data_IF_957777608887
#
_entry.id   IF_957777608887
#
_cell.length_a   1.000
_cell.length_b   1.000
_cell.length_c   1.000
_cell.angle_alpha   90.00
_cell.angle_beta   90.00
_cell.angle_gamma   90.00
#
_symmetry.space_group_name_H-M   'P 1'
#
loop_
_entity.id
_entity.type
_entity.pdbx_description
1 polymer ?
#
# COMPACT_ATOMS: atom_id res chain seq x y z
N UNK A 1 11.23 57.78 -17.77
CA UNK A 1 10.03 57.10 -18.39
C UNK A 1 10.71 56.01 -19.74
N UNK A 2 10.34 54.70 -19.47
CA UNK A 2 9.81 53.75 -19.28
C UNK A 2 10.57 52.34 -19.29
N UNK A 3 10.76 51.78 -17.94
CA UNK A 3 11.17 50.60 -17.33
C UNK A 3 10.01 49.42 -17.78
N UNK A 4 10.28 47.86 -18.16
CA UNK A 4 9.05 46.69 -17.97
C UNK A 4 8.39 47.16 -18.79
N UNK A 5 8.03 45.93 -19.27
CA UNK A 5 8.19 44.02 -18.74
C UNK A 5 7.86 43.04 -19.30
N UNK A 6 8.79 41.76 -19.07
CA UNK A 6 8.75 40.86 -19.93
C UNK A 6 9.07 39.57 -19.44
N UNK A 7 8.90 39.41 -18.21
CA UNK A 7 9.12 37.69 -17.40
C UNK A 7 7.88 37.67 -16.73
N UNK A 8 6.68 36.73 -17.66
CA UNK A 8 6.09 36.20 -16.68
C UNK A 8 5.26 34.95 -17.70
N UNK A 9 5.18 35.01 -19.06
CA UNK A 9 4.78 34.00 -19.95
C UNK A 9 5.34 32.61 -19.58
N UNK A 10 6.96 31.91 -19.48
CA UNK A 10 6.99 31.07 -19.55
C UNK A 10 7.07 30.06 -18.81
N UNK A 11 6.74 30.38 -17.20
CA UNK A 11 6.73 29.34 -16.45
C UNK A 11 5.24 29.03 -15.70
N UNK A 12 4.35 29.47 -16.54
CA UNK A 12 3.28 28.94 -16.23
C UNK A 12 2.43 27.87 -17.06
N UNK A 13 3.15 27.86 -18.57
CA UNK A 13 3.47 26.63 -19.34
C UNK A 13 3.69 25.05 -18.81
N UNK A 14 5.14 24.81 -18.16
CA UNK A 14 5.78 23.91 -17.70
C UNK A 14 4.66 23.47 -16.58
N UNK A 15 4.14 24.58 -15.70
CA UNK A 15 3.07 23.74 -14.93
C UNK A 15 1.99 22.86 -15.29
N UNK A 16 1.51 23.82 -16.14
CA UNK A 16 0.66 22.57 -17.10
C UNK A 16 0.51 21.17 -17.64
N UNK A 17 1.74 21.33 -17.99
CA UNK A 17 2.77 19.80 -18.77
C UNK A 17 2.07 18.27 -17.73
N UNK A 18 2.51 19.10 -16.92
CA UNK A 18 2.94 17.66 -15.39
C UNK A 18 2.05 17.28 -14.87
N UNK A 19 0.61 17.47 -15.01
CA UNK A 19 -1.18 17.45 -14.38
C UNK A 19 -1.35 16.92 -15.49
N UNK A 20 -1.75 17.44 -16.46
CA UNK A 20 -2.88 17.32 -17.92
C UNK A 20 -2.55 16.34 -18.91
N UNK A 21 -1.28 15.76 -19.24
CA UNK A 21 -1.40 15.26 -20.25
C UNK A 21 -1.96 13.47 -20.87
N UNK A 22 -2.96 13.22 -20.60
CA UNK A 22 -3.64 12.04 -19.97
C UNK A 22 -4.87 12.20 -20.74
N UNK A 23 -5.42 13.18 -21.31
CA UNK A 23 -6.84 13.19 -21.82
C UNK A 23 -6.71 13.19 -23.48
N UNK A 24 -6.11 12.39 -24.09
CA UNK A 24 -6.23 12.14 -25.32
C UNK A 24 -6.97 11.09 -25.91
N UNK A 25 -8.06 11.11 -26.37
CA UNK A 25 -8.86 9.72 -26.86
C UNK A 25 -8.98 10.44 -28.72
N UNK A 26 -8.94 9.98 -29.45
CA UNK A 26 -8.95 10.32 -30.35
C UNK A 26 -10.64 9.52 -30.90
N UNK A 27 -11.64 10.43 -31.22
CA UNK A 27 -12.70 9.81 -31.79
C UNK A 27 -12.84 8.95 -32.76
N UNK A 28 -13.68 7.48 -32.33
CA UNK A 28 -13.38 6.32 -33.32
C UNK A 28 -15.15 6.18 -34.28
N UNK A 29 -15.02 6.33 -35.58
CA UNK A 29 -16.28 6.06 -36.14
C UNK A 29 -15.99 4.32 -36.64
N UNK A 30 -17.27 4.11 -37.39
CA UNK A 30 -18.16 3.41 -37.25
C UNK A 30 -17.07 1.74 -37.56
N UNK A 31 -17.89 0.92 -37.13
CA UNK A 31 -17.64 -0.97 -37.35
C UNK A 31 -17.85 -1.49 -38.60
N UNK A 32 -17.86 -2.38 -39.36
CA UNK A 32 -17.97 -3.47 -40.16
C UNK A 32 -18.06 -5.02 -39.43
N UNK A 33 -19.08 -5.62 -39.24
CA UNK A 33 -19.68 -7.22 -39.25
C UNK A 33 -18.75 -8.24 -38.93
N UNK A 34 -19.26 -9.09 -38.71
CA UNK A 34 -18.93 -10.84 -38.14
C UNK A 34 -18.81 -11.46 -39.86
N UNK A 35 -18.33 -12.83 -39.75
CA UNK A 35 -19.07 -13.98 -39.78
C UNK A 35 -18.55 -14.90 -38.53
N UNK A 36 -19.31 -15.87 -38.74
CA UNK A 36 -19.58 -16.94 -38.47
C UNK A 36 -18.79 -18.37 -38.00
N UNK A 37 -19.44 -19.17 -37.06
CA UNK A 37 -19.27 -20.50 -36.36
C UNK A 37 -19.11 -21.45 -37.56
N UNK A 38 -18.54 -22.89 -36.54
CA UNK A 38 -19.11 -23.97 -36.86
C UNK A 38 -18.81 -24.98 -35.77
N UNK A 39 -19.70 -24.88 -34.19
CA UNK A 39 -20.26 -26.64 -34.78
C UNK A 39 -19.40 -28.07 -34.20
N UNK A 40 -20.01 -28.13 -33.01
CA UNK A 40 -19.86 -30.14 -33.19
C UNK A 40 -18.99 -30.85 -32.45
N UNK A 41 -19.49 -31.27 -31.25
CA UNK A 41 -18.94 -32.51 -30.41
C UNK A 41 -18.69 -33.64 -30.90
N UNK A 42 -18.08 -34.98 -30.60
CA UNK A 42 -18.19 -35.22 -28.61
C UNK A 42 -16.87 -36.14 -28.21
N UNK A 43 -16.48 -36.06 -26.98
CA UNK A 43 -16.16 -37.52 -26.78
C UNK A 43 -16.87 -38.84 -26.48
N UNK A 44 -15.62 -39.58 -26.36
CA UNK A 44 -15.96 -41.04 -25.73
C UNK A 44 -15.72 -41.60 -24.78
N UNK A 45 -16.65 -42.35 -23.61
CA UNK A 45 -16.02 -42.70 -22.68
C UNK A 45 -15.33 -44.11 -21.65
N UNK A 46 -14.78 -43.95 -21.26
CA UNK A 46 -14.46 -45.34 -20.57
C UNK A 46 -14.52 -45.82 -18.90
N UNK A 47 -14.69 -46.88 -18.80
CA UNK A 47 -15.69 -47.23 -17.48
C UNK A 47 -14.76 -48.14 -17.16
N UNK A 48 -15.11 -48.24 -15.86
CA UNK A 48 -14.63 -49.57 -14.29
C UNK A 48 -13.18 -49.89 -13.82
N UNK A 49 -12.38 -49.46 -12.86
CA UNK A 49 -12.53 -50.64 -11.79
C UNK A 49 -12.29 -51.97 -11.74
N UNK A 50 -11.72 -52.68 -11.18
CA UNK A 50 -11.95 -52.78 -8.89
C UNK A 50 -10.79 -52.92 -8.15
N UNK A 51 -10.78 -52.36 -6.86
CA UNK A 51 -10.71 -53.52 -5.93
C UNK A 51 -9.54 -54.22 -5.49
N UNK A 52 -9.14 -53.31 -3.79
CA UNK A 52 -9.10 -54.07 -2.80
C UNK A 52 -8.76 -53.71 -1.28
N UNK A 53 -9.24 -53.51 -0.29
CA UNK A 53 -9.21 -54.52 0.61
C UNK A 53 -8.07 -54.21 1.44
N UNK A 54 -8.30 -54.29 2.88
CA UNK A 54 -9.39 -54.69 4.16
C UNK A 54 -8.84 -54.74 5.41
N UNK A 55 -9.33 -54.10 6.63
CA UNK A 55 -9.12 -54.27 7.94
C UNK A 55 -8.04 -53.45 8.47
N UNK A 56 -8.12 -52.51 9.43
CA UNK A 56 -9.01 -52.91 11.40
C UNK A 56 -7.89 -53.19 11.75
N UNK A 57 -8.07 -52.02 13.12
CA UNK A 57 -7.38 -52.17 14.37
C UNK A 57 -7.68 -50.73 15.17
N UNK A 58 -9.06 -51.13 15.93
CA UNK A 58 -9.06 -50.02 17.28
C UNK A 58 -8.07 -50.93 18.26
N UNK A 59 -7.80 -49.64 19.48
CA UNK A 59 -7.86 -49.91 20.70
C UNK A 59 -6.33 -49.02 21.33
N UNK A 60 -6.91 -48.06 22.45
CA UNK A 60 -5.92 -48.08 22.98
C UNK A 60 -5.67 -46.64 23.90
N UNK A 61 -6.61 -45.86 24.36
CA UNK A 61 -6.63 -45.23 25.62
C UNK A 61 -5.42 -45.35 26.62
N UNK A 62 -4.55 -44.88 26.90
CA UNK A 62 -3.68 -44.27 27.95
C UNK A 62 -3.20 -43.17 28.33
N UNK A 63 -3.94 -42.24 29.20
CA UNK A 63 -4.07 -41.21 30.02
C UNK A 63 -2.61 -41.03 31.17
N UNK A 64 -1.44 -40.58 30.82
CA UNK A 64 -0.54 -40.04 31.72
C UNK A 64 -0.02 -38.60 31.62
N UNK A 65 -0.67 -38.02 32.67
CA UNK A 65 -0.27 -36.80 32.98
C UNK A 65 0.74 -37.00 34.17
N UNK A 66 1.99 -35.49 34.17
CA UNK A 66 2.72 -35.39 35.08
C UNK A 66 2.66 -33.86 34.95
N UNK A 67 3.11 -33.05 36.57
CA UNK A 67 2.62 -32.15 36.61
C UNK A 67 3.26 -30.63 36.63
N UNK A 68 2.51 -30.20 36.76
CA UNK A 68 2.64 -28.48 37.13
C UNK A 68 3.91 -28.15 38.13
N UNK A 69 5.04 -26.95 37.30
CA UNK A 69 5.79 -26.69 38.04
C UNK A 69 6.41 -25.50 37.95
N UNK A 70 5.88 -23.82 38.22
CA UNK A 70 6.77 -22.91 38.44
C UNK A 70 7.10 -22.36 37.30
N UNK A 71 6.29 -21.05 36.59
CA UNK A 71 6.59 -19.95 36.22
C UNK A 71 8.07 -18.89 37.04
N UNK A 72 8.97 -18.45 36.65
CA UNK A 72 9.87 -17.73 36.70
C UNK A 72 9.38 -16.51 36.55
N UNK A 73 9.03 -15.20 37.41
CA UNK A 73 9.09 -13.73 37.45
C UNK A 73 10.32 -13.12 36.84
N UNK A 74 9.83 -12.22 36.52
CA UNK A 74 10.88 -11.58 35.72
C UNK A 74 12.26 -10.62 36.70
N UNK A 75 13.08 -11.62 36.10
CA UNK A 75 14.31 -10.60 36.55
C UNK A 75 14.73 -9.08 36.21
N UNK A 76 14.71 -8.39 37.35
CA UNK A 76 14.25 -6.65 37.12
C UNK A 76 16.32 -6.68 36.83
N UNK A 77 16.11 -6.23 35.45
CA UNK A 77 17.89 -5.70 35.49
C UNK A 77 17.58 -3.81 36.01
N UNK A 78 18.50 -3.84 36.91
CA UNK A 78 19.05 -3.05 37.51
C UNK A 78 19.55 -1.69 35.89
N UNK A 79 19.76 -0.31 36.06
CA UNK A 79 20.72 0.43 35.34
C UNK A 79 21.93 -0.04 35.69
N UNK A 80 22.97 -0.24 35.13
CA UNK A 80 24.24 -0.62 35.78
C UNK A 80 24.54 0.63 34.59
N UNK A 81 25.58 1.44 35.65
CA UNK A 81 26.63 2.52 34.78
C UNK A 81 27.50 2.35 33.63
N UNK A 82 27.81 3.52 33.08
CA UNK A 82 28.61 3.24 30.91
C UNK A 82 30.18 3.04 31.61
N UNK A 83 30.47 1.90 31.35
CA UNK A 83 31.84 2.31 31.20
C UNK A 83 32.62 2.01 29.51
N UNK A 84 32.66 3.00 29.33
CA UNK A 84 33.73 3.82 28.16
C UNK A 84 34.93 2.62 27.98
N UNK A 85 35.50 2.38 26.85
CA UNK A 85 35.59 3.10 25.33
C UNK A 85 36.74 1.25 24.71
N UNK A 86 36.30 1.29 23.57
CA UNK A 86 37.73 0.98 22.84
C UNK A 86 36.82 0.80 21.19
N UNK A 87 37.54 2.01 20.63
CA UNK A 87 37.97 1.88 19.06
C UNK A 87 36.89 1.74 17.96
N UNK A 88 36.39 2.70 17.15
CA UNK A 88 36.32 2.86 15.84
C UNK A 88 34.71 3.05 15.15
N UNK A 89 34.89 4.63 14.86
CA UNK A 89 33.39 5.21 13.66
C UNK A 89 32.08 5.33 15.03
N UNK A 90 32.49 6.09 16.14
CA UNK A 90 31.25 6.64 16.78
C UNK A 90 30.23 6.95 15.45
N UNK A 91 29.10 6.14 16.06
CA UNK A 91 27.91 6.00 15.42
C UNK A 91 27.32 7.45 14.99
N UNK A 92 27.65 8.58 14.12
CA UNK A 92 27.29 9.60 13.41
C UNK A 92 25.75 8.82 13.26
N UNK A 93 24.56 9.35 13.90
CA UNK A 93 22.96 9.15 13.55
C UNK A 93 23.05 9.20 12.75
N UNK A 94 22.78 8.43 11.35
CA UNK A 94 22.13 8.87 10.14
C UNK A 94 20.88 9.99 10.18
N UNK A 95 20.72 10.96 9.45
CA UNK A 95 19.91 11.52 10.05
C UNK A 95 18.19 11.01 9.65
N UNK A 96 17.56 11.42 10.34
CA UNK A 96 16.21 10.24 10.47
C UNK A 96 15.62 10.30 8.58
N UNK A 97 15.29 9.17 8.22
CA UNK A 97 14.57 9.08 7.01
C UNK A 97 13.27 7.94 6.83
N UNK A 98 12.37 9.24 6.13
CA UNK A 98 10.92 8.80 6.33
C UNK A 98 10.89 8.34 4.69
N UNK A 99 10.15 7.91 4.35
CA UNK A 99 9.89 6.89 2.75
C UNK A 99 8.89 6.87 2.53
N UNK A 100 8.17 7.42 1.25
CA UNK A 100 6.44 7.15 0.93
C UNK A 100 7.23 6.54 -0.69
N UNK A 101 6.27 5.23 -0.96
CA UNK A 101 6.38 4.73 -2.38
C UNK A 101 5.19 4.55 -2.88
N UNK A 102 4.85 4.67 -3.95
CA UNK A 102 4.13 4.70 -5.24
C UNK A 102 4.02 3.57 -6.17
N UNK A 103 3.34 2.69 -6.96
CA UNK A 103 3.76 2.20 -7.94
C UNK A 103 3.68 3.12 -9.27
N UNK A 104 4.71 3.09 -10.24
CA UNK A 104 4.52 4.03 -11.17
C UNK A 104 4.78 3.54 -12.72
N UNK A 105 4.49 3.73 -13.59
CA UNK A 105 4.38 2.48 -14.86
C UNK A 105 6.29 2.97 -14.75
N UNK A 106 7.44 3.64 -14.87
CA UNK A 106 8.55 3.63 -14.54
C UNK A 106 8.89 2.64 -13.63
N UNK A 107 8.13 1.77 -13.07
CA UNK A 107 8.57 1.06 -11.41
C UNK A 107 7.93 1.97 -10.21
N UNK A 108 8.81 2.51 -9.36
CA UNK A 108 8.51 2.85 -8.07
C UNK A 108 8.71 4.25 -7.68
N UNK A 109 7.93 5.15 -7.57
CA UNK A 109 8.58 6.20 -7.36
C UNK A 109 8.60 6.54 -5.44
N UNK A 110 9.86 6.84 -5.57
CA UNK A 110 10.27 7.01 -4.08
C UNK A 110 10.59 8.53 -4.02
N UNK A 111 10.01 9.25 -2.86
CA UNK A 111 10.08 10.23 -1.92
C UNK A 111 10.50 10.04 -0.69
N UNK A 112 11.56 10.71 -0.21
CA UNK A 112 12.48 10.38 1.08
C UNK A 112 12.33 11.72 2.14
N UNK A 113 12.07 11.98 2.86
CA UNK A 113 12.00 12.99 3.67
C UNK A 113 13.00 12.50 4.81
N UNK A 114 13.86 13.88 5.17
CA UNK A 114 14.56 14.27 6.90
C UNK A 114 13.46 14.25 7.83
N UNK A 115 14.18 14.91 9.12
CA UNK A 115 13.48 15.14 10.12
C UNK A 115 12.16 16.44 9.53
N UNK A 116 12.95 17.34 9.19
CA UNK A 116 12.19 18.77 8.71
C UNK A 116 12.37 19.11 7.46
N UNK A 117 12.68 18.68 6.24
CA UNK A 117 12.66 18.49 4.63
C UNK A 117 12.54 17.65 3.70
N UNK A 118 12.21 18.35 2.88
CA UNK A 118 12.04 17.51 1.38
C UNK A 118 13.76 17.00 1.56
N UNK A 119 13.90 15.91 0.74
CA UNK A 119 15.46 15.31 0.49
C UNK A 119 14.90 14.83 -0.93
N UNK A 120 14.56 13.79 -1.17
CA UNK A 120 14.70 13.09 -2.88
C UNK A 120 13.24 12.94 -3.31
N UNK A 121 13.17 12.85 -4.49
CA UNK A 121 11.72 12.15 -5.37
C UNK A 121 13.01 11.16 -6.47
N UNK A 122 12.77 10.21 -6.60
CA UNK A 122 13.00 9.22 -7.64
C UNK A 122 12.57 8.04 -8.16
N UNK A 123 12.49 7.67 -9.35
CA UNK A 123 12.03 6.45 -9.92
C UNK A 123 12.80 5.31 -9.56
N UNK A 124 12.21 4.06 -8.95
CA UNK A 124 13.51 3.31 -8.69
C UNK A 124 12.85 1.84 -9.59
N UNK A 125 13.55 1.23 -10.68
CA UNK A 125 12.96 0.60 -11.33
C UNK A 125 11.88 -1.11 -10.68
N UNK A 126 13.01 -1.59 -9.40
CA UNK A 126 12.31 -2.47 -8.85
C UNK A 126 12.15 -2.42 -7.26
N UNK A 127 11.55 -2.94 -6.73
CA UNK A 127 10.97 -2.67 -5.48
C UNK A 127 12.24 -3.47 -4.79
N UNK A 128 12.80 -4.25 -4.96
CA UNK A 128 14.24 -4.30 -4.22
C UNK A 128 15.19 -3.27 -3.99
N UNK A 129 14.64 -2.35 -5.30
CA UNK A 129 15.48 -1.39 -5.09
C UNK A 129 15.15 -0.46 -4.17
N UNK A 130 14.04 -0.21 -3.97
CA UNK A 130 13.62 0.61 -3.46
C UNK A 130 13.88 0.46 -1.70
N UNK A 131 13.52 -1.22 -1.29
CA UNK A 131 14.26 -1.81 -0.01
C UNK A 131 15.30 -1.99 0.64
N UNK A 132 16.71 -1.72 -0.48
CA UNK A 132 18.17 -1.29 -0.12
C UNK A 132 18.34 0.27 -0.02
N UNK A 133 17.42 1.19 -0.71
CA UNK A 133 17.83 2.59 -0.18
C UNK A 133 17.06 2.76 0.79
N UNK A 134 15.72 2.50 1.21
CA UNK A 134 15.48 2.50 2.59
C UNK A 134 15.95 1.95 3.25
N UNK A 135 17.06 1.09 3.45
CA UNK A 135 17.53 0.14 4.27
C UNK A 135 17.92 0.94 6.04
N UNK A 136 18.01 2.10 6.14
CA UNK A 136 18.03 2.61 7.23
C UNK A 136 17.02 4.10 7.55
N UNK A 137 16.26 3.50 6.56
CA UNK A 137 14.90 4.25 6.66
C UNK A 137 14.25 3.95 8.31
N UNK A 138 13.69 5.41 8.73
CA UNK A 138 12.71 5.15 10.26
C UNK A 138 11.06 4.54 10.00
N UNK A 139 11.17 5.01 8.70
CA UNK A 139 9.59 4.54 8.91
C UNK A 139 9.74 4.35 6.81
N UNK A 140 8.88 3.17 6.31
CA UNK A 140 8.76 3.60 4.89
C UNK A 140 7.02 2.98 4.59
N UNK A 141 6.61 4.15 4.03
CA UNK A 141 4.89 3.93 3.54
C UNK A 141 4.55 2.97 2.57
N UNK A 142 4.04 2.20 1.78
CA UNK A 142 3.82 1.37 0.75
C UNK A 142 2.54 1.82 0.04
N UNK A 143 2.17 2.79 -1.42
CA UNK A 143 0.29 1.95 -1.64
C UNK A 143 0.68 0.79 -2.38
N UNK A 144 0.98 -0.20 -1.71
CA UNK A 144 1.24 -1.29 -2.06
C UNK A 144 0.43 -2.82 -1.78
N UNK A 145 0.10 -3.75 -1.81
CA UNK A 145 -0.83 -4.68 -0.60
C UNK A 145 0.66 -5.44 0.16
N UNK A 146 0.59 -5.39 1.26
CA UNK A 146 1.06 -6.34 2.05
C UNK A 146 0.53 -7.37 2.37
N UNK A 147 0.70 -8.49 2.10
CA UNK A 147 -0.08 -9.80 2.60
C UNK A 147 -1.07 -9.97 1.57
N UNK A 148 -1.48 -11.13 1.25
CA UNK A 148 -2.32 -11.58 -0.02
C UNK A 148 -3.25 -13.04 1.19
N UNK A 149 -4.82 -12.17 0.69
CA UNK A 149 -5.80 -13.48 1.17
C UNK A 149 -5.76 -14.86 0.24
N UNK A 150 -6.35 -15.69 1.00
CA UNK A 150 -6.57 -17.38 0.62
C UNK A 150 -5.67 -18.18 1.17
N UNK A 151 -4.99 -19.26 1.17
CA UNK A 151 -4.71 -20.20 2.08
C UNK A 151 -5.65 -20.48 2.98
N UNK A 152 -6.94 -20.91 2.68
CA UNK A 152 -8.19 -21.64 3.23
C UNK A 152 -8.82 -20.08 4.25
N UNK A 153 -8.43 -18.74 4.25
CA UNK A 153 -8.66 -17.92 4.90
C UNK A 153 -9.85 -17.30 4.02
N UNK A 154 -10.78 -16.12 4.85
CA UNK A 154 -11.46 -15.25 3.55
C UNK A 154 -10.81 -14.76 2.63
N UNK A 155 -11.49 -14.66 1.28
CA UNK A 155 -10.97 -13.95 0.08
C UNK A 155 -10.54 -12.31 -0.17
N UNK A 156 -11.44 -11.87 1.12
CA UNK A 156 -11.14 -10.36 1.39
C UNK A 156 -10.56 -10.18 2.51
N UNK A 157 -9.70 -8.93 2.42
CA UNK A 157 -8.97 -8.95 3.77
C UNK A 157 -9.75 -7.78 4.41
N UNK A 158 -9.97 -8.23 5.96
CA UNK A 158 -10.43 -6.54 6.11
C UNK A 158 -9.96 -5.32 6.81
N UNK A 159 -8.93 -5.31 6.47
CA UNK A 159 -8.27 -3.91 6.19
C UNK A 159 -8.75 -3.39 5.15
N UNK A 160 -8.81 -3.78 3.81
CA UNK A 160 -9.71 -3.21 2.55
C UNK A 160 -10.62 -2.47 2.79
N UNK A 161 -11.77 -3.64 3.85
CA UNK A 161 -13.00 -3.62 4.01
C UNK A 161 -13.47 -2.31 4.79
N UNK A 162 -12.15 -2.03 5.98
CA UNK A 162 -12.48 -1.36 6.96
C UNK A 162 -12.10 -0.08 6.19
N UNK A 163 -10.86 0.34 5.11
CA UNK A 163 -10.80 1.25 4.49
C UNK A 163 -11.58 1.99 3.64
N UNK A 164 -12.62 0.98 3.13
CA UNK A 164 -13.89 1.32 1.92
C UNK A 164 -14.62 1.97 3.17
N UNK A 165 -15.41 1.41 3.98
CA UNK A 165 -15.85 2.14 5.23
C UNK A 165 -15.20 3.22 5.05
N UNK A 166 -14.29 3.54 6.05
CA UNK A 166 -13.32 4.71 6.38
C UNK A 166 -13.65 5.85 5.40
N UNK A 167 -13.32 6.14 3.70
CA UNK A 167 -13.58 6.41 2.71
C UNK A 167 -14.86 6.61 2.41
N UNK A 168 -15.86 5.81 2.64
CA UNK A 168 -17.29 6.16 2.65
C UNK A 168 -17.57 5.87 0.88
N UNK A 169 -18.04 7.44 0.18
CA UNK A 169 -17.91 7.38 -1.46
C UNK A 169 -16.96 7.24 -1.73
N UNK A 170 -15.54 7.21 -1.23
CA UNK A 170 -14.57 7.33 -2.19
C UNK A 170 -13.93 5.70 -2.18
N UNK A 171 -14.73 5.05 -1.40
CA UNK A 171 -14.36 3.60 -0.62
C UNK A 171 -13.95 3.06 -2.42
N UNK A 172 -14.36 3.02 -3.28
CA UNK A 172 -14.17 2.46 -4.16
C UNK A 172 -12.84 2.66 -4.65
N UNK A 173 -11.78 3.45 -4.25
CA UNK A 173 -10.39 3.99 -4.32
C UNK A 173 -9.49 2.60 -3.91
N UNK A 174 -10.45 1.61 -3.12
CA UNK A 174 -9.04 0.94 -2.34
C UNK A 174 -9.95 -0.07 -3.39
N UNK A 175 -9.36 -1.06 -4.01
CA UNK A 175 -9.39 -1.90 -5.02
C UNK A 175 -9.53 -3.37 -3.93
N UNK A 176 -10.51 -4.68 -4.41
CA UNK A 176 -10.38 -5.82 -3.89
C UNK A 176 -9.13 -6.43 -4.38
N UNK A 177 -7.92 -6.67 -2.81
CA UNK A 177 -6.67 -7.48 -3.38
C UNK A 177 -7.46 -8.56 -3.46
N UNK A 178 -6.67 -9.45 -5.03
CA UNK A 178 -6.47 -10.88 -5.28
C UNK A 178 -5.86 -11.86 -4.12
N UNK A 179 -6.44 -12.86 -4.26
CA UNK A 179 -6.37 -14.02 -3.69
C UNK A 179 -4.67 -14.43 -3.76
N UNK A 180 -3.80 -14.59 -3.11
CA UNK A 180 -2.55 -15.44 -3.67
C UNK A 180 -2.24 -15.90 -4.87
N UNK A 181 -3.18 -17.26 -4.99
CA UNK A 181 -3.00 -18.52 -5.88
C UNK A 181 -3.55 -17.53 -7.16
N UNK A 182 -4.65 -16.44 -7.57
CA UNK A 182 -4.80 -15.64 -8.99
C UNK A 182 -3.94 -14.63 -8.60
N UNK A 183 -2.95 -14.07 -7.55
CA UNK A 183 -1.58 -12.77 -8.23
C UNK A 183 -0.38 -13.65 -9.02
N UNK A 184 -0.41 -15.18 -8.49
CA UNK A 184 0.61 -15.78 -9.07
C UNK A 184 -0.11 -16.61 -10.51
N UNK A 185 -1.68 -16.54 -11.16
CA UNK A 185 -1.69 -16.96 -11.83
C UNK A 185 -0.97 -16.72 -13.62
N UNK A 186 -0.74 -17.34 -14.24
CA UNK A 186 -0.07 -17.31 -15.62
C UNK A 186 -0.85 -16.20 -16.36
N UNK A 187 -2.19 -16.85 -16.37
CA UNK A 187 -2.83 -15.36 -17.58
C UNK A 187 -4.07 -14.68 -16.67
N UNK A 188 -4.79 -13.67 -17.32
CA UNK A 188 -5.86 -12.92 -17.16
C UNK A 188 -7.06 -13.41 -16.69
N UNK A 189 -6.85 -14.90 -17.45
CA UNK A 189 -8.54 -15.70 -17.62
C UNK A 189 -7.92 -17.24 -16.65
N UNK A 190 -7.08 -17.20 -16.11
CA UNK A 190 -7.07 -17.79 -14.72
C UNK A 190 -6.70 -17.65 -13.83
N UNK A 191 -6.32 -15.87 -13.45
CA UNK A 191 -6.32 -15.42 -12.40
C UNK A 191 -7.93 -15.29 -12.23
N UNK A 192 -8.27 -15.56 -13.14
CA UNK A 192 -9.99 -14.57 -13.05
C UNK A 192 -10.56 -15.78 -12.58
N UNK A 193 -10.41 -16.97 -13.03
CA UNK A 193 -11.30 -18.46 -12.63
C UNK A 193 -10.46 -19.08 -11.56
N UNK A 194 -9.41 -18.54 -10.89
CA UNK A 194 -9.08 -18.88 -9.45
C UNK A 194 -10.00 -17.71 -8.82
N UNK A 195 -9.88 -17.21 -8.84
CA UNK A 195 -10.72 -15.73 -8.14
C UNK A 195 -12.05 -16.29 -7.65
N UNK A 196 -13.00 -16.37 -9.23
CA UNK A 196 -14.27 -16.57 -9.37
C UNK A 196 -14.14 -17.68 -8.19
N UNK A 197 -13.55 -18.75 -8.24
CA UNK A 197 -13.78 -19.74 -6.97
C UNK A 197 -13.50 -19.56 -5.54
N UNK A 198 -12.57 -18.53 -5.51
CA UNK A 198 -12.34 -18.44 -3.89
C UNK A 198 -13.06 -17.00 -3.41
N UNK A 199 -13.69 -15.81 -4.52
CA UNK A 199 -14.38 -15.43 -3.77
C UNK A 199 -15.88 -15.71 -3.69
N UNK A 200 -16.83 -16.61 -4.33
CA UNK A 200 -18.22 -16.44 -4.73
C UNK A 200 -18.44 -16.51 -5.88
N UNK A 201 -17.78 -16.16 -6.74
CA UNK A 201 -17.86 -15.85 -8.41
C UNK A 201 -17.45 -14.80 -8.64
N UNK A 202 -17.01 -13.72 -7.66
CA UNK A 202 -16.37 -12.56 -8.04
C UNK A 202 -15.49 -12.68 -9.33
N UNK A 203 -15.22 -12.30 -9.97
CA UNK A 203 -14.42 -12.15 -11.24
C UNK A 203 -13.01 -10.65 -10.81
N UNK A 204 -11.87 -10.84 -11.37
CA UNK A 204 -10.71 -9.91 -10.96
C UNK A 204 -11.13 -8.65 -11.75
N UNK A 205 -10.86 -7.15 -11.71
CA UNK A 205 -11.24 -6.13 -13.00
C UNK A 205 -9.73 -6.40 -14.00
N UNK A 206 -9.96 -5.68 -15.00
CA UNK A 206 -8.30 -5.54 -15.71
C UNK A 206 -7.84 -4.82 -15.09
N UNK A 207 -8.44 -3.51 -14.13
CA UNK A 207 -7.75 -2.80 -13.51
C UNK A 207 -6.32 -3.29 -12.36
N UNK A 208 -7.16 -4.03 -11.98
CA UNK A 208 -6.47 -4.81 -10.49
C UNK A 208 -5.63 -5.65 -10.94
N UNK A 209 -5.45 -6.11 -12.77
CA UNK A 209 -4.90 -6.99 -13.05
C UNK A 209 -3.90 -6.31 -13.56
N UNK A 210 -3.83 -5.24 -13.61
CA UNK A 210 -2.64 -4.22 -14.15
C UNK A 210 -2.00 -4.10 -13.22
N UNK A 211 -2.09 -4.30 -11.63
CA UNK A 211 -1.55 -3.80 -10.76
C UNK A 211 -0.81 -5.21 -9.91
N UNK A 212 -1.15 -6.53 -10.69
CA UNK A 212 -0.69 -7.74 -10.03
C UNK A 212 0.61 -7.78 -10.15
N UNK A 213 0.81 -7.13 -11.29
CA UNK A 213 2.89 -7.59 -11.27
C UNK A 213 3.47 -6.80 -10.51
N UNK A 214 3.18 -6.00 -9.70
CA UNK A 214 3.88 -4.98 -8.57
C UNK A 214 3.57 -5.30 -7.68
N UNK A 215 2.13 -6.04 -7.29
CA UNK A 215 1.67 -7.04 -6.30
C UNK A 215 2.64 -7.95 -5.65
N UNK A 216 2.69 -9.18 -7.04
CA UNK A 216 4.06 -9.89 -6.89
C UNK A 216 5.25 -10.08 -6.52
N UNK A 217 5.45 -8.36 -7.04
CA UNK A 217 7.39 -8.10 -6.56
C UNK A 217 7.49 -7.84 -5.45
N UNK A 218 6.65 -7.14 -4.74
CA UNK A 218 6.39 -7.16 -3.28
C UNK A 218 6.20 -7.81 -2.62
N UNK A 219 5.77 -8.89 -2.50
CA UNK A 219 5.60 -10.14 -1.96
C UNK A 219 6.40 -11.15 -2.21
N UNK A 220 7.23 -11.26 -3.37
CA UNK A 220 8.19 -12.34 -3.23
C UNK A 220 9.40 -11.58 -2.93
N UNK A 221 9.97 -10.15 -2.76
CA UNK A 221 11.08 -9.81 -2.22
C UNK A 221 10.86 -9.64 -0.48
N UNK A 222 9.26 -9.46 -0.39
CA UNK A 222 9.40 -9.38 1.66
C UNK A 222 9.40 -11.09 1.56
N UNK A 223 9.34 -12.13 0.80
CA UNK A 223 9.41 -13.35 1.41
C UNK A 223 11.01 -13.88 1.04
N UNK A 224 11.79 -13.58 -0.05
CA UNK A 224 13.06 -13.50 0.12
C UNK A 224 13.50 -12.44 1.50
N UNK A 225 13.44 -11.64 2.09
CA UNK A 225 13.70 -11.52 2.78
C UNK A 225 13.56 -11.79 4.21
N UNK A 226 12.85 -12.70 4.28
CA UNK A 226 12.31 -13.81 5.62
C UNK A 226 11.49 -12.95 5.82
N UNK A 227 10.43 -11.98 5.66
CA UNK A 227 9.54 -11.06 6.11
C UNK A 227 10.66 -9.80 7.20
N UNK A 228 11.79 -9.50 7.38
CA UNK A 228 12.69 -9.12 7.75
C UNK A 228 12.56 -7.25 7.32
N UNK A 229 11.70 -7.29 6.84
CA UNK A 229 11.74 -5.25 6.33
C UNK A 229 11.51 -4.43 7.08
N UNK A 230 12.19 -4.58 8.18
CA UNK A 230 11.68 -3.76 9.54
C UNK A 230 11.80 -2.37 8.91
N UNK A 231 10.15 -2.01 9.49
CA UNK A 231 9.62 -0.64 9.18
C UNK A 231 8.85 -0.46 7.87
N UNK A 232 8.98 -1.10 7.05
CA UNK A 232 7.80 -1.02 5.63
C UNK A 232 6.59 -1.53 6.19
N UNK A 233 5.48 -0.36 5.81
CA UNK A 233 3.98 -1.10 6.11
C UNK A 233 3.74 -0.25 4.78
N UNK A 234 2.11 -0.98 4.38
CA UNK A 234 1.15 -0.90 3.88
C UNK A 234 -0.04 0.73 4.14
N UNK A 235 0.62 1.14 3.34
CA UNK A 235 -0.50 2.41 3.39
C UNK A 235 -1.51 2.82 2.47
N UNK A 236 -1.93 3.82 1.90
CA UNK A 236 -3.05 4.80 1.15
C UNK A 236 -3.27 5.67 1.08
N UNK A 237 -2.87 6.15 -0.01
CA UNK A 237 -2.89 7.72 -0.63
C UNK A 237 -4.04 8.78 0.24
N UNK A 238 -5.32 7.88 -0.65
CA UNK A 238 -6.69 8.35 -0.12
C UNK A 238 -6.76 8.77 1.16
N UNK A 239 -6.40 7.72 1.78
CA UNK A 239 -6.66 7.85 3.76
C UNK A 239 -5.57 8.72 4.15
N UNK A 240 -4.67 8.57 3.54
CA UNK A 240 -3.67 9.62 4.31
C UNK A 240 -3.80 11.02 4.05
N UNK A 241 -4.86 11.46 2.73
CA UNK A 241 -5.80 12.80 2.28
C UNK A 241 -6.58 13.23 2.93
N UNK A 242 -7.64 11.87 3.39
CA UNK A 242 -8.62 11.89 3.80
C UNK A 242 -8.22 12.54 5.38
N UNK A 243 -7.25 11.75 6.03
CA UNK A 243 -6.36 12.30 7.38
C UNK A 243 -5.80 13.68 7.71
N UNK A 244 -5.05 13.90 6.66
CA UNK A 244 -4.68 15.43 6.66
C UNK A 244 -5.71 16.51 6.49
N UNK A 245 -6.81 16.48 5.50
CA UNK A 245 -7.98 17.24 5.66
C UNK A 245 -9.13 16.57 6.66
N UNK A 246 -8.18 16.07 7.59
CA UNK A 246 -9.46 16.16 8.90
C UNK A 246 -10.26 14.98 9.12
N UNK A 247 -10.06 13.84 8.55
CA UNK A 247 -10.27 12.84 8.69
C UNK A 247 -11.70 12.75 7.35
N UNK A 248 -11.72 13.91 6.34
CA UNK A 248 -12.96 13.69 5.49
C UNK A 248 -11.80 13.46 3.97
N UNK A 249 -12.66 12.41 3.07
CA UNK A 249 -11.98 12.51 1.61
C UNK A 249 -12.35 13.36 1.12
N UNK A 250 -10.78 13.52 0.23
CA UNK A 250 -11.45 14.66 -1.01
C UNK A 250 -12.66 14.47 -1.62
N UNK A 251 -13.29 15.09 -2.37
CA UNK A 251 -14.08 15.19 -3.09
C UNK A 251 -13.79 15.21 -4.51
N UNK A 252 -13.27 15.93 -4.87
CA UNK A 252 -12.16 16.13 -6.23
C UNK A 252 -11.33 15.01 -6.55
N UNK A 253 -11.34 14.30 -7.74
CA UNK A 253 -10.36 13.50 -8.03
C UNK A 253 -9.23 14.04 -8.31
N UNK A 254 -7.88 13.14 -8.14
CA UNK A 254 -7.11 13.01 -8.13
C UNK A 254 -6.36 13.54 -10.01
N UNK A 255 -7.45 12.95 -10.80
CA UNK A 255 -6.89 13.29 -12.49
C UNK A 255 -7.92 14.53 -12.80
N UNK A 256 -8.49 15.43 -11.48
CA UNK A 256 -9.12 17.09 -12.00
C UNK A 256 -8.21 18.25 -11.37
N UNK A 257 -7.93 18.78 -12.28
CA UNK A 257 -6.75 20.19 -11.39
C UNK A 257 -7.17 20.26 -10.17
N UNK A 258 -8.23 21.05 -9.96
CA UNK A 258 -9.16 21.49 -8.90
C UNK A 258 -8.44 20.41 -7.63
N UNK A 259 -8.91 18.88 -8.27
CA UNK A 259 -8.16 17.90 -7.41
C UNK A 259 -6.71 17.67 -6.76
N UNK A 260 -6.20 18.23 -8.39
CA UNK A 260 -4.78 18.01 -7.70
C UNK A 260 -4.15 19.37 -6.92
N UNK A 261 -4.86 20.50 -6.87
CA UNK A 261 -4.59 21.68 -6.16
C UNK A 261 -4.59 21.73 -4.54
N UNK A 262 -6.04 20.69 -4.54
CA UNK A 262 -6.54 20.29 -2.88
C UNK A 262 -5.39 19.71 -2.36
N UNK A 263 -4.82 18.19 -3.15
CA UNK A 263 -3.42 17.58 -2.67
C UNK A 263 -2.43 18.87 -2.04
N UNK A 264 -1.87 19.12 -3.08
CA UNK A 264 -0.77 20.15 -3.12
C UNK A 264 -0.95 20.95 -2.15
N UNK A 265 -2.03 21.67 -1.39
CA UNK A 265 -2.44 22.41 -0.38
C UNK A 265 -2.18 21.43 0.83
N UNK A 266 -2.81 20.23 1.04
CA UNK A 266 -2.54 19.42 2.36
C UNK A 266 -1.14 19.35 2.55
N UNK A 267 -0.08 19.47 1.59
CA UNK A 267 0.68 18.73 1.83
C UNK A 267 1.70 20.01 1.94
N UNK A 268 1.70 21.57 1.75
CA UNK A 268 2.69 22.49 1.47
C UNK A 268 3.20 22.39 2.38
N UNK A 269 1.98 22.27 4.06
CA UNK A 269 2.47 22.65 5.43
C UNK A 269 3.41 21.92 5.54
N UNK A 270 3.88 20.89 5.29
CA UNK A 270 4.52 19.42 5.32
C UNK A 270 5.96 19.49 4.88
N UNK A 271 5.89 20.17 3.18
CA UNK A 271 6.69 19.78 2.46
C UNK A 271 7.43 21.07 1.65
N UNK A 272 6.91 22.58 2.17
CA UNK A 272 6.97 23.70 2.11
C UNK A 272 6.17 23.57 0.67
N UNK A 273 6.93 24.71 -0.41
CA UNK A 273 6.59 25.04 -2.01
C UNK A 273 6.88 23.54 -3.19
N UNK A 274 5.35 22.75 -2.69
CA UNK A 274 5.37 21.45 -2.96
C UNK A 274 5.34 21.36 -5.28
N UNK A 275 4.70 22.61 -5.76
CA UNK A 275 4.99 23.09 -6.57
C UNK A 275 6.31 22.81 -7.24
N UNK A 276 7.02 23.76 -6.46
CA UNK A 276 8.53 24.13 -6.95
C UNK A 276 9.30 22.70 -7.32
N UNK A 277 8.75 21.92 -5.54
CA UNK A 277 9.42 20.41 -5.50
C UNK A 277 9.41 19.86 -6.96
N UNK A 278 7.86 19.62 -7.13
CA UNK A 278 7.36 18.64 -8.25
C UNK A 278 7.99 19.00 -9.52
N UNK A 279 8.02 20.63 -9.80
CA UNK A 279 8.83 21.11 -11.59
C UNK A 279 10.08 20.48 -10.86
N UNK A 280 11.10 20.73 -10.20
CA UNK A 280 12.60 20.64 -10.26
C UNK A 280 12.58 19.11 -10.23
N UNK A 281 11.91 17.83 -9.99
CA UNK A 281 12.21 16.91 -9.19
C UNK A 281 11.79 15.88 -10.92
N UNK A 282 10.32 16.57 -12.03
CA UNK A 282 10.20 16.24 -12.77
C UNK A 282 10.63 16.64 -14.12
N UNK A 283 11.44 17.56 -14.15
CA UNK A 283 12.41 18.11 -15.23
C UNK A 283 12.58 17.37 -15.57
N UNK A 284 13.60 15.99 -15.01
CA UNK A 284 14.38 15.37 -15.58
C UNK A 284 14.12 13.62 -15.64
N UNK A 285 12.48 13.46 -15.46
CA UNK A 285 11.60 12.49 -15.24
C UNK A 285 10.54 12.44 -16.18
N UNK A 286 10.95 11.63 -17.59
CA UNK A 286 9.73 11.48 -18.03
C UNK A 286 8.45 11.11 -17.79
N UNK A 287 7.44 11.76 -18.17
CA UNK A 287 6.12 11.98 -17.83
C UNK A 287 5.62 10.42 -18.10
N UNK A 288 6.04 9.58 -18.97
CA UNK A 288 5.97 8.54 -18.96
C UNK A 288 6.17 7.81 -18.26
N UNK A 289 6.93 7.88 -17.01
CA UNK A 289 7.62 6.85 -16.08
C UNK A 289 7.02 7.59 -14.90
N UNK A 290 7.00 8.72 -14.75
CA UNK A 290 5.95 9.02 -14.00
C UNK A 290 5.06 10.36 -14.15
N UNK A 291 3.68 9.84 -13.30
CA UNK A 291 2.59 11.45 -13.22
C UNK A 291 2.81 11.89 -12.49
N UNK A 292 2.55 13.54 -12.06
CA UNK A 292 2.69 13.98 -11.28
C UNK A 292 1.58 14.06 -10.07
N UNK A 293 0.23 13.04 -10.22
CA UNK A 293 -0.95 12.50 -9.27
C UNK A 293 0.01 11.42 -8.65
N UNK A 294 1.09 10.81 -9.05
CA UNK A 294 2.02 9.30 -8.51
C UNK A 294 2.70 9.53 -7.87
N UNK A 295 3.31 11.12 -8.00
CA UNK A 295 4.14 11.50 -6.82
C UNK A 295 3.69 11.99 -6.07
N UNK A 296 2.18 12.94 -6.37
CA UNK A 296 1.64 13.44 -4.70
C UNK A 296 1.02 12.28 -3.57
N UNK A 297 1.06 11.50 -4.58
CA UNK A 297 0.83 10.05 -3.80
C UNK A 297 1.75 9.39 -2.89
N UNK A 298 3.49 9.56 -3.51
CA UNK A 298 4.17 9.02 -2.73
C UNK A 298 4.65 9.65 -1.43
N UNK A 299 4.61 11.23 -2.17
CA UNK A 299 4.23 12.27 -1.02
C UNK A 299 3.99 12.08 0.14
N UNK A 300 2.32 12.05 -0.21
CA UNK A 300 1.67 12.17 1.04
C UNK A 300 1.98 11.11 2.16
N UNK A 301 2.24 9.72 1.44
CA UNK A 301 2.80 8.69 2.61
C UNK A 301 4.28 9.06 2.75
N UNK A 302 4.89 9.49 2.28
CA UNK A 302 5.78 10.32 3.35
C UNK A 302 5.56 10.79 4.08
N UNK A 303 5.26 12.22 3.97
CA UNK A 303 4.53 12.81 5.48
C UNK A 303 4.01 11.85 6.21
N UNK A 304 3.18 10.84 5.77
CA UNK A 304 2.52 10.37 6.67
C UNK A 304 3.53 9.52 7.77
N UNK A 305 4.53 8.69 6.77
CA UNK A 305 5.78 7.74 7.69
C UNK A 305 6.32 9.29 8.56
N UNK A 306 6.51 10.19 8.07
CA UNK A 306 7.04 10.98 9.01
C UNK A 306 6.69 11.30 10.64
N UNK A 307 4.99 11.98 10.06
CA UNK A 307 4.30 12.19 11.09
C UNK A 307 3.85 10.87 12.15
N UNK A 308 3.77 9.69 11.74
CA UNK A 308 3.84 8.52 12.60
C UNK A 308 5.21 8.46 13.17
N UNK A 309 6.45 8.59 13.25
CA UNK A 309 7.41 8.26 13.75
C UNK A 309 7.19 9.04 14.66
N UNK A 310 6.56 10.49 14.81
CA UNK A 310 6.47 11.61 16.00
C UNK A 310 5.42 11.29 16.85
N UNK A 311 4.28 10.98 16.49
CA UNK A 311 2.44 10.90 16.90
C UNK A 311 2.37 9.68 17.09
N UNK A 312 2.80 8.71 16.44
CA UNK A 312 2.10 7.03 16.32
C UNK A 312 1.22 6.53 15.09
N UNK A 313 1.10 5.61 14.62
CA UNK A 313 -0.03 4.91 13.83
C UNK A 313 -1.10 4.03 14.00
N UNK A 314 -2.46 4.72 13.16
CA UNK A 314 -3.26 3.98 13.18
C UNK A 314 -3.33 2.38 12.21
N UNK A 315 -3.35 1.35 12.73
CA UNK A 315 -3.62 0.29 11.71
C UNK A 315 -5.10 0.07 11.49
N UNK A 316 -5.25 -0.67 10.29
CA UNK A 316 -6.71 -0.91 10.03
C UNK A 316 -6.62 -1.95 9.63
N UNK A 317 -6.94 -3.57 10.36
CA UNK A 317 -7.16 -3.06 11.86
C UNK A 317 -6.48 -3.45 12.47
N UNK A 318 -6.38 -3.38 14.00
CA UNK A 318 -5.50 -3.05 14.77
C UNK A 318 -6.15 -4.22 15.82
N UNK A 319 -5.53 -5.33 16.59
CA UNK A 319 -3.98 -5.77 15.54
C UNK A 319 -4.25 -5.78 13.71
N UNK A 320 -3.46 -5.91 12.98
CA UNK A 320 -3.39 -6.61 11.72
C UNK A 320 -3.67 -7.89 11.69
N UNK A 321 -4.73 -8.18 10.67
CA UNK A 321 -4.51 -9.39 10.44
C UNK A 321 -3.38 -10.25 9.95
N UNK A 322 -2.74 -11.55 9.48
CA UNK A 322 -1.75 -11.97 9.09
C UNK A 322 -2.64 -13.13 7.96
N UNK A 323 -1.18 -13.12 6.60
CA UNK A 323 -2.08 -14.02 5.77
C UNK A 323 -0.94 -15.21 6.23
N UNK A 324 -1.54 -16.20 4.96
CA UNK A 324 -0.93 -17.69 5.51
C UNK A 324 0.74 -18.01 5.42
N UNK A 325 1.97 -16.80 4.95
CA UNK A 325 3.10 -16.56 5.12
C UNK A 325 3.42 -15.65 6.32
N UNK A 326 2.35 -15.12 7.14
CA UNK A 326 2.45 -14.16 8.21
C UNK A 326 2.51 -12.67 8.26
N UNK A 327 2.48 -12.49 6.91
CA UNK A 327 2.23 -10.98 6.36
C UNK A 327 1.37 -10.58 7.04
N UNK A 328 1.51 -9.32 7.78
CA UNK A 328 0.61 -8.38 8.43
C UNK A 328 -0.17 -7.82 7.24
N UNK A 329 -1.31 -7.97 7.34
CA UNK A 329 -2.43 -7.61 6.53
C UNK A 329 -3.11 -6.14 7.12
N UNK A 330 -2.53 -5.36 6.49
CA UNK A 330 -3.25 -3.89 7.77
C UNK A 330 -2.56 -2.42 6.53
N UNK A 331 -3.77 -1.75 6.94
CA UNK A 331 -3.33 -0.07 5.96
C UNK A 331 -3.32 0.27 7.32
N UNK A 332 -2.40 0.98 7.25
CA UNK A 332 -1.68 2.59 8.56
C UNK A 332 -1.68 3.98 7.64
N UNK A 333 -1.54 4.42 8.53
CA UNK A 333 -1.39 6.58 8.12
C UNK A 333 -1.01 6.46 9.98
N UNK A 334 -0.51 7.84 9.91
CA UNK A 334 -0.50 8.33 10.87
C UNK A 334 -1.76 9.01 12.23
N UNK A 335 -1.12 8.87 13.57
CA UNK A 335 -2.07 9.68 14.58
C UNK A 335 -2.06 11.08 14.62
N UNK A 336 -3.00 11.44 14.29
CA UNK A 336 -2.89 12.96 15.03
C UNK A 336 -2.79 14.27 13.41
N UNK A 337 -3.02 13.52 12.29
CA UNK A 337 -4.32 14.39 11.34
C UNK A 337 -5.72 14.46 11.82
N UNK A 338 -6.20 14.29 12.52
CA UNK A 338 -7.62 14.39 12.70
C UNK A 338 -7.74 15.69 14.12
N UNK A 339 -8.21 16.39 12.98
CA UNK A 339 -8.38 17.65 13.55
C UNK A 339 -9.77 17.48 14.94
N UNK A 340 -9.40 17.85 16.34
CA UNK A 340 -10.41 17.28 17.26
C UNK A 340 -11.00 18.35 16.82
N UNK A 341 -12.61 18.60 16.90
CA UNK A 341 -13.17 19.48 17.45
C UNK A 341 -13.22 20.77 18.73
N UNK A 342 -14.26 22.08 18.67
CA UNK A 342 -13.26 22.75 19.22
C UNK A 342 -13.89 22.32 20.64
N UNK A 343 -14.29 21.04 21.09
CA UNK A 343 -14.67 20.51 22.62
C UNK A 343 -13.56 19.46 22.50
N UNK A 344 -12.88 19.09 21.48
CA UNK A 344 -11.63 18.54 21.90
C UNK A 344 -11.98 16.54 22.00
N UNK A 345 -12.75 16.63 20.71
CA UNK A 345 -13.28 15.13 20.45
C UNK A 345 -12.35 15.05 19.14
N UNK A 346 -12.38 13.73 18.79
CA UNK A 346 -11.89 13.28 17.90
C UNK A 346 -12.77 13.70 16.43
N UNK A 347 -12.28 14.48 15.68
CA UNK A 347 -13.39 14.94 14.53
C UNK A 347 -13.35 13.65 13.81
N UNK A 348 -14.08 12.78 13.63
CA UNK A 348 -14.82 11.90 12.64
C UNK A 348 -13.41 10.40 12.70
N UNK A 349 -13.18 9.88 13.89
CA UNK A 349 -12.93 8.43 13.82
C UNK A 349 -13.48 7.59 15.26
N UNK A 350 -14.98 7.38 15.02
CA UNK A 350 -15.59 6.39 16.13
C UNK A 350 -15.16 5.32 15.65
N UNK A 351 -14.22 5.09 16.97
CA UNK A 351 -13.73 3.71 16.90
C UNK A 351 -15.16 2.93 17.19
N UNK A 352 -15.22 1.81 16.56
CA UNK A 352 -16.05 0.69 16.93
C UNK A 352 -15.76 0.25 18.56
N UNK A 353 -17.02 0.83 19.09
CA UNK A 353 -17.15 0.61 20.88
C UNK A 353 -16.89 -0.83 20.85
N UNK A 354 -15.64 -1.41 21.22
CA UNK A 354 -15.28 -2.99 21.72
C UNK A 354 -16.57 -2.81 22.54
N UNK A 355 -17.43 -3.32 22.25
CA UNK A 355 -18.49 -3.55 23.89
C UNK A 355 -16.96 -4.92 24.56
N UNK A 356 -16.90 -4.12 25.85
CA UNK A 356 -16.38 -5.05 26.59
C UNK A 356 -17.54 -5.83 27.50
N UNK A 357 -17.85 -7.14 26.97
CA UNK A 357 -18.44 -7.84 27.61
C UNK A 357 -17.80 -8.75 28.52
N UNK A 358 -17.96 -7.95 30.07
CA UNK A 358 -17.93 -8.73 31.30
C UNK A 358 -16.79 -9.28 31.30
#
# INVERSE_FOLDING_TARGET
MCREVGAAAASRRSHCRFFFDNTSRPCQGPTPASPLSPCSAPVPPLRTAPAAGDRGGRVGRRSHTPPACGAPAPLRRTPGTPEEDAAGCGRRRCPPLFAGVDGCPGGWCLVELGEDSFRTLDVLPHFRDVVERCRRARLVFVDMPIGLPGGGGPPERSCDRLARRRLGPRGSTIFPVPVREAVYAPTYKDACAIQARAAGGRRLSRQVWALVPKMREVDRTLQELGGRAPLLFESHPELCFAALNGGRPLDRSKRHVLGVLDRVALLEPHLGDVRTILHRTLDDIPTTALSGHDALDAMVLAVHARLASRHGMVSLPDPPERDALGFPMGIVFAVGTDPRDPEGRRAGFETPSVNRMV
#
